data_IF_926698122098
#
_entry.id   IF_926698122098
#
_cell.length_a   1.000
_cell.length_b   1.000
_cell.length_c   1.000
_cell.angle_alpha   90.00
_cell.angle_beta   90.00
_cell.angle_gamma   90.00
#
_symmetry.space_group_name_H-M   'P 1'
#
loop_
_entity.id
_entity.type
_entity.pdbx_description
1 polymer ?
#
# COMPACT_ATOMS: atom_id res chain seq x y z
N UNK A 1 43.22 2.79 -11.11
CA UNK A 1 42.94 1.68 -10.17
C UNK A 1 41.36 1.92 -9.13
N UNK A 2 41.96 2.69 -7.99
CA UNK A 2 41.39 3.34 -7.14
C UNK A 2 39.79 3.12 -7.34
N UNK A 3 39.79 4.74 -8.80
CA UNK A 3 37.93 5.33 -8.85
C UNK A 3 37.21 3.65 -9.69
N UNK A 4 38.03 2.71 -10.06
CA UNK A 4 37.61 1.19 -10.55
C UNK A 4 36.72 0.63 -9.26
N UNK A 5 37.17 0.47 -8.11
CA UNK A 5 37.21 0.16 -7.35
C UNK A 5 35.75 0.40 -6.54
N UNK A 6 36.31 1.94 -6.22
CA UNK A 6 35.12 2.54 -5.49
C UNK A 6 33.46 2.47 -6.08
N UNK A 7 33.51 2.28 -7.35
CA UNK A 7 32.51 2.85 -8.46
C UNK A 7 31.64 1.15 -8.11
N UNK A 8 32.72 -0.05 -8.16
CA UNK A 8 32.55 -1.41 -8.32
C UNK A 8 31.97 -1.53 -7.19
N UNK A 9 32.07 -1.23 -5.42
CA UNK A 9 32.03 -1.12 -4.75
C UNK A 9 30.73 -0.04 -4.27
N UNK A 10 30.60 1.04 -4.42
CA UNK A 10 29.05 1.77 -4.44
C UNK A 10 28.27 0.79 -5.50
N UNK A 11 28.17 0.16 -6.78
CA UNK A 11 27.40 -0.52 -7.45
C UNK A 11 26.75 -1.66 -6.74
N UNK A 12 27.55 -1.75 -6.15
CA UNK A 12 27.19 -3.50 -5.45
C UNK A 12 26.54 -3.02 -4.54
N UNK A 13 26.42 -2.29 -3.44
CA UNK A 13 25.94 -2.20 -1.86
C UNK A 13 24.50 -1.41 -2.79
N UNK A 14 24.35 -0.46 -3.75
CA UNK A 14 23.17 0.00 -3.95
C UNK A 14 22.65 -0.99 -4.89
N UNK A 15 23.05 -2.13 -5.13
CA UNK A 15 22.08 -3.11 -5.91
C UNK A 15 22.03 -4.31 -4.80
N UNK A 16 22.26 -4.48 -3.69
CA UNK A 16 22.07 -5.20 -2.47
C UNK A 16 21.03 -4.84 -1.44
N UNK A 17 21.13 -3.01 -2.07
CA UNK A 17 20.09 -2.15 -0.66
C UNK A 17 18.73 -2.16 -1.56
N UNK A 18 18.95 -2.38 -3.31
CA UNK A 18 17.89 -2.52 -3.53
C UNK A 18 17.15 -3.83 -3.58
N UNK A 19 17.27 -4.94 -3.57
CA UNK A 19 16.89 -6.49 -3.68
C UNK A 19 16.20 -6.28 -1.88
N UNK A 20 17.24 -5.68 -1.30
CA UNK A 20 17.05 -5.93 0.09
C UNK A 20 15.08 -5.29 0.32
N UNK A 21 15.18 -3.71 -0.28
CA UNK A 21 14.40 -3.04 0.03
C UNK A 21 13.13 -3.51 -0.55
N UNK A 22 13.08 -4.25 -1.84
CA UNK A 22 12.28 -5.39 -2.75
C UNK A 22 11.49 -6.00 -1.80
N UNK A 23 12.35 -7.22 -0.98
CA UNK A 23 12.25 -8.35 -0.67
C UNK A 23 11.17 -7.83 0.83
N UNK A 24 11.55 -6.66 1.66
CA UNK A 24 10.85 -5.86 2.39
C UNK A 24 9.50 -5.49 2.42
N UNK A 25 9.46 -4.63 1.14
CA UNK A 25 8.39 -4.76 0.94
C UNK A 25 7.39 -5.69 0.61
N UNK A 26 7.57 -6.59 0.12
CA UNK A 26 6.56 -7.91 0.04
C UNK A 26 6.28 -8.30 1.51
N UNK A 27 7.40 -8.52 2.02
CA UNK A 27 6.85 -8.63 3.66
C UNK A 27 6.42 -8.46 4.84
N UNK A 28 6.90 -6.80 4.38
CA UNK A 28 6.07 -5.34 5.43
C UNK A 28 5.01 -5.06 4.50
N UNK A 29 3.86 -5.57 4.06
CA UNK A 29 3.05 -4.56 2.97
C UNK A 29 2.83 -3.49 3.24
N UNK A 30 2.91 -2.34 2.28
CA UNK A 30 2.84 -1.29 2.56
C UNK A 30 1.07 -0.91 2.78
N UNK A 31 0.42 0.30 3.89
CA UNK A 31 -0.83 0.57 3.91
C UNK A 31 -1.54 0.87 2.48
N UNK A 32 -1.67 1.23 1.86
CA UNK A 32 -2.03 0.39 0.44
C UNK A 32 -2.35 -0.66 -0.43
N UNK A 33 -1.63 -1.85 0.16
CA UNK A 33 -1.58 -2.96 -0.32
C UNK A 33 -2.31 -3.96 0.51
N UNK A 34 -2.70 -3.27 2.03
CA UNK A 34 -4.15 -3.90 2.42
C UNK A 34 -5.58 -3.60 2.32
N UNK A 35 -6.38 -5.02 2.08
CA UNK A 35 -7.63 -5.06 1.65
C UNK A 35 -8.53 -5.32 3.35
N UNK A 36 -9.59 -4.55 2.94
CA UNK A 36 -10.54 -4.99 3.87
C UNK A 36 -11.15 -6.08 4.31
N UNK A 37 -11.43 -6.97 4.96
CA UNK A 37 -12.23 -7.92 4.79
C UNK A 37 -13.44 -8.13 3.69
N UNK A 38 -14.03 -6.98 3.76
CA UNK A 38 -14.69 -6.70 2.64
C UNK A 38 -14.60 -6.52 1.26
N UNK A 39 -13.39 -6.66 0.95
CA UNK A 39 -12.75 -6.72 -0.61
C UNK A 39 -11.73 -4.85 -0.73
N UNK A 40 -12.54 -4.30 0.56
CA UNK A 40 -12.82 -2.91 -0.01
C UNK A 40 -11.21 -2.16 0.06
N UNK A 41 -10.52 -1.45 -0.70
CA UNK A 41 -8.93 -0.75 -0.65
C UNK A 41 -9.03 0.12 0.08
N UNK A 42 -7.90 0.44 1.31
CA UNK A 42 -7.08 1.49 1.92
C UNK A 42 -7.80 2.85 1.50
N UNK A 43 -7.79 3.22 0.19
CA UNK A 43 -7.47 4.59 -0.44
C UNK A 43 -8.65 4.22 -0.79
N UNK A 44 -10.11 3.90 -0.97
CA UNK A 44 -11.46 3.95 -1.26
C UNK A 44 -12.19 5.07 -0.38
N UNK A 45 -12.59 6.50 -1.15
CA UNK A 45 -12.86 7.75 -0.55
C UNK A 45 -14.29 7.60 0.12
N UNK A 46 -14.58 8.25 1.09
CA UNK A 46 -16.17 7.83 1.65
C UNK A 46 -16.92 8.59 0.91
N UNK A 47 -17.74 8.20 1.31
CA UNK A 47 -19.24 8.36 -0.07
C UNK A 47 -20.54 9.45 0.49
N UNK A 48 -21.05 10.20 0.26
CA UNK A 48 -22.54 11.11 0.50
C UNK A 48 -23.85 10.09 0.81
N UNK A 49 -24.60 10.08 2.03
CA UNK A 49 -25.35 9.53 1.89
C UNK A 49 -26.56 10.59 1.09
N UNK A 50 -27.51 9.78 0.22
CA UNK A 50 -28.05 10.88 -0.82
C UNK A 50 -29.37 10.79 0.11
N UNK A 51 -29.83 10.35 1.13
CA UNK A 51 -30.61 10.77 2.33
C UNK A 51 -30.67 11.83 3.09
N UNK A 52 -29.26 11.11 3.98
CA UNK A 52 -29.28 12.64 5.20
C UNK A 52 -28.23 13.78 4.88
N UNK A 53 -27.05 13.20 3.71
CA UNK A 53 -26.41 14.13 3.57
C UNK A 53 -25.02 14.37 3.57
N UNK A 54 -24.64 12.78 4.96
CA UNK A 54 -23.84 12.96 5.31
C UNK A 54 -23.03 12.02 5.04
N UNK A 55 -21.63 12.23 4.71
CA UNK A 55 -20.42 11.42 4.63
C UNK A 55 -20.18 10.27 5.49
N UNK A 56 -20.64 9.67 4.54
CA UNK A 56 -20.24 8.03 5.05
C UNK A 56 -19.10 7.13 4.73
N UNK A 57 -18.32 6.12 5.53
CA UNK A 57 -17.61 5.35 5.07
C UNK A 57 -17.64 4.35 4.30
N UNK A 58 -17.33 4.52 2.81
CA UNK A 58 -17.95 3.02 2.15
C UNK A 58 -18.37 2.05 3.15
N UNK A 59 -17.30 1.57 3.73
CA UNK A 59 -17.83 0.16 4.55
C UNK A 59 -18.91 0.17 5.12
N UNK A 60 -19.75 1.06 5.57
CA UNK A 60 -21.44 1.30 6.02
C UNK A 60 -22.22 0.92 4.75
N UNK A 61 -21.73 0.81 3.75
CA UNK A 61 -22.52 1.26 2.34
C UNK A 61 -22.30 -0.64 1.72
N UNK A 62 -21.34 -0.97 1.86
CA UNK A 62 -21.01 -2.25 1.60
C UNK A 62 -21.48 -3.21 2.81
N UNK A 63 -22.10 -3.09 4.04
CA UNK A 63 -22.96 -3.80 4.99
C UNK A 63 -24.07 -4.00 5.10
N UNK A 64 -24.74 -2.83 4.19
CA UNK A 64 -26.03 -1.88 4.27
C UNK A 64 -26.30 -3.37 2.66
N UNK A 65 -25.45 -3.18 2.36
CA UNK A 65 -25.93 -3.81 0.38
C UNK A 65 -25.46 -5.60 0.68
N UNK A 66 -24.92 -6.33 1.98
CA UNK A 66 -24.99 -7.50 2.29
C UNK A 66 -25.87 -7.96 3.15
N UNK A 67 -26.24 -7.13 3.77
CA UNK A 67 -27.46 -7.11 5.06
C UNK A 67 -27.02 -7.10 6.28
N UNK A 68 -25.75 -7.11 6.25
CA UNK A 68 -24.84 -6.67 8.03
C UNK A 68 -26.08 -5.81 8.60
#
# INVERSE_FOLDING_TARGET
MQQLFLTRAFVTVVCALSIATLFYVFIVPMPSMYTSRDGIPHFTPNVIDPISGETIQIKKLVQHFKGE
#
